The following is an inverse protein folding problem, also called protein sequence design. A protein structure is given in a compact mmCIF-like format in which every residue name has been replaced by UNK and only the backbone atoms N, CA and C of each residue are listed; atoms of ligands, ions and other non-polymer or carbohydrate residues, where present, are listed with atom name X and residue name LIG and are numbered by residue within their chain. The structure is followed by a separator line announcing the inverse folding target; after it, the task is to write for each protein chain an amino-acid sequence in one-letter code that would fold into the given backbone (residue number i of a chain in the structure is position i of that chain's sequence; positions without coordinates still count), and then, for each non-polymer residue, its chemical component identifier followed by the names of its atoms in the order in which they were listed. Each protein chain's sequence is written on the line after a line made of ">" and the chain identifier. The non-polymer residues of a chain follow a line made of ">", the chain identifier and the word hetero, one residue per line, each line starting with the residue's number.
data_IF_373153576000
#
_entry.id   IF_373153576000
#
_cell.length_a   1.000
_cell.length_b   1.000
_cell.length_c   1.000
_cell.angle_alpha   90.00
_cell.angle_beta   90.00
_cell.angle_gamma   90.00
#
_symmetry.space_group_name_H-M   'P 1'
#
loop_
_entity.id
_entity.type
_entity.pdbx_description
1 polymer ?
#
# COMPACT_ATOMS: atom_id res chain seq x y z
N UNK A 1 -28.54 -8.42 30.31
CA UNK A 1 -30.03 -8.71 29.45
C UNK A 1 -30.47 -9.12 28.46
N UNK A 2 -31.86 -10.05 29.16
CA UNK A 2 -31.79 -10.97 28.25
C UNK A 2 -33.00 -10.50 26.99
N UNK A 3 -33.09 -9.85 25.31
CA UNK A 3 -33.80 -9.83 24.38
C UNK A 3 -34.39 -10.56 24.18
N UNK A 4 -36.08 -11.08 24.43
CA UNK A 4 -36.97 -11.74 23.67
C UNK A 4 -37.42 -11.16 22.21
N UNK A 5 -36.87 -11.85 21.60
CA UNK A 5 -37.17 -11.34 19.97
C UNK A 5 -38.25 -11.97 19.12
N UNK A 6 -38.74 -11.75 18.39
CA UNK A 6 -40.29 -11.99 17.67
C UNK A 6 -39.67 -11.97 16.32
N UNK A 7 -39.98 -13.70 15.64
CA UNK A 7 -39.51 -13.83 14.18
C UNK A 7 -40.81 -12.98 13.31
N UNK A 8 -40.34 -12.16 12.54
CA UNK A 8 -41.49 -11.92 12.10
C UNK A 8 -40.95 -13.17 10.17
N UNK A 9 -42.34 -13.63 10.02
CA UNK A 9 -42.23 -14.24 8.38
C UNK A 9 -42.71 -13.26 7.47
N UNK A 10 -42.17 -12.96 6.56
CA UNK A 10 -42.49 -12.38 5.20
C UNK A 10 -43.44 -13.15 4.21
N UNK A 11 -44.52 -12.94 4.26
CA UNK A 11 -45.76 -13.80 3.34
C UNK A 11 -45.26 -13.17 1.66
N UNK A 12 -44.47 -11.99 1.65
CA UNK A 12 -43.97 -11.41 0.60
C UNK A 12 -42.09 -12.15 0.12
N UNK A 13 -41.98 -12.73 -1.18
CA UNK A 13 -40.75 -12.62 -1.33
C UNK A 13 -40.15 -11.44 -1.76
N UNK A 14 -40.61 -10.47 -1.66
CA UNK A 14 -40.09 -9.29 -1.53
C UNK A 14 -39.13 -8.82 -0.65
N UNK A 15 -39.45 -9.80 0.46
CA UNK A 15 -38.70 -8.94 2.37
C UNK A 15 -38.20 -10.49 2.90
N UNK A 16 -37.15 -10.04 2.84
CA UNK A 16 -36.84 -11.84 3.71
C UNK A 16 -37.09 -11.83 5.23
N UNK A 17 -37.82 -12.96 5.86
CA UNK A 17 -38.21 -12.98 7.20
C UNK A 17 -36.79 -12.31 7.95
N UNK A 18 -37.48 -12.09 9.20
CA UNK A 18 -36.15 -11.73 10.12
C UNK A 18 -36.75 -10.96 11.59
N UNK A 19 -36.39 -10.73 12.57
CA UNK A 19 -36.38 -10.31 13.62
C UNK A 19 -36.21 -8.36 13.17
N UNK A 20 -37.57 -8.14 13.42
CA UNK A 20 -37.30 -6.45 13.50
C UNK A 20 -36.79 -5.67 14.52
N UNK A 21 -37.04 -6.08 15.96
CA UNK A 21 -35.54 -5.51 16.71
C UNK A 21 -34.75 -5.46 16.15
N UNK A 22 -33.97 -6.68 15.28
CA UNK A 22 -32.50 -6.51 15.01
C UNK A 22 -32.41 -5.61 14.18
N UNK A 23 -33.37 -5.28 13.10
CA UNK A 23 -33.19 -4.34 12.10
C UNK A 23 -33.10 -2.82 12.64
N UNK A 24 -33.78 -2.58 13.43
CA UNK A 24 -34.53 -1.50 14.19
C UNK A 24 -33.02 -1.12 15.16
N UNK A 25 -32.39 -2.19 15.73
CA UNK A 25 -31.48 -2.03 16.28
C UNK A 25 -29.56 -2.02 15.64
N UNK A 26 -29.95 -2.34 14.89
CA UNK A 26 -28.69 -2.54 13.39
C UNK A 26 -27.86 -3.38 13.74
N UNK A 27 -28.42 -5.10 14.84
CA UNK A 27 -27.69 -5.90 14.71
C UNK A 27 -27.52 -6.69 13.73
N UNK A 28 -25.88 -7.38 13.88
CA UNK A 28 -25.64 -7.87 12.34
C UNK A 28 -25.14 -9.13 13.90
N UNK A 29 -25.84 -10.53 13.15
CA UNK A 29 -25.01 -12.06 13.62
C UNK A 29 -25.63 -11.69 15.33
N UNK A 30 -26.32 -11.04 16.19
CA UNK A 30 -26.46 -10.44 17.17
C UNK A 30 -25.41 -8.99 18.34
N UNK A 31 -24.83 -8.68 17.20
CA UNK A 31 -24.06 -7.79 17.34
C UNK A 31 -24.40 -6.48 17.33
N UNK A 32 -24.28 -5.77 18.26
CA UNK A 32 -24.48 -4.12 18.27
C UNK A 32 -23.74 -3.44 17.08
N UNK A 33 -24.03 -2.38 16.48
CA UNK A 33 -22.97 -1.72 15.17
C UNK A 33 -21.74 -0.76 16.04
N UNK A 34 -21.93 -0.95 17.31
CA UNK A 34 -20.69 -0.75 18.07
C UNK A 34 -19.53 -1.94 18.50
N UNK A 35 -19.97 -3.08 18.57
CA UNK A 35 -19.34 -4.48 18.61
C UNK A 35 -19.20 -4.74 17.15
N UNK A 36 -20.06 -4.37 16.25
CA UNK A 36 -19.30 -4.68 15.13
C UNK A 36 -18.31 -3.88 14.10
N UNK A 37 -18.12 -2.40 14.90
CA UNK A 37 -17.19 -1.51 14.38
C UNK A 37 -15.77 -2.41 15.31
N UNK A 38 -15.93 -2.36 16.87
CA UNK A 38 -14.79 -2.83 17.32
C UNK A 38 -14.18 -4.13 16.84
N UNK A 39 -14.84 -4.81 16.59
CA UNK A 39 -14.57 -6.40 16.08
C UNK A 39 -13.91 -6.33 14.34
N UNK A 40 -14.51 -5.23 14.02
CA UNK A 40 -14.19 -5.07 12.64
C UNK A 40 -12.49 -4.32 12.38
N UNK A 41 -12.82 -3.54 13.72
CA UNK A 41 -11.37 -2.78 13.99
C UNK A 41 -9.90 -3.91 14.34
N UNK A 42 -10.85 -4.83 15.42
CA UNK A 42 -9.54 -5.67 15.75
C UNK A 42 -9.37 -7.17 15.13
N UNK A 43 -9.76 -7.15 14.21
CA UNK A 43 -9.90 -8.23 12.83
C UNK A 43 -9.01 -7.75 11.58
N UNK A 44 -9.03 -5.90 11.58
CA UNK A 44 -8.40 -5.44 10.38
C UNK A 44 -6.20 -6.13 10.62
N UNK A 45 -6.49 -6.02 11.95
CA UNK A 45 -4.72 -6.18 13.14
C UNK A 45 -4.38 -7.91 13.22
N UNK A 46 -5.35 -8.59 13.39
CA UNK A 46 -5.25 -9.99 14.24
C UNK A 46 -6.09 -10.97 13.81
N UNK A 47 -6.04 -12.27 13.72
CA UNK A 47 -6.91 -13.52 13.43
C UNK A 47 -8.51 -12.80 14.26
N UNK A 48 -9.24 -13.78 13.30
CA UNK A 48 -10.79 -13.85 13.89
C UNK A 48 -10.18 -14.84 15.08
N UNK A 49 -9.49 -15.58 15.37
CA UNK A 49 -9.76 -16.51 16.42
C UNK A 49 -9.56 -15.21 17.62
N UNK A 50 -8.17 -14.53 17.92
CA UNK A 50 -7.71 -13.57 18.47
C UNK A 50 -8.29 -12.86 18.78
N UNK A 51 -8.90 -12.07 17.81
CA UNK A 51 -10.54 -11.08 18.14
C UNK A 51 -11.39 -12.01 18.95
N UNK A 52 -12.14 -12.71 18.59
CA UNK A 52 -12.90 -13.62 19.55
C UNK A 52 -12.61 -13.44 21.19
N UNK A 53 -11.31 -13.85 21.16
CA UNK A 53 -10.44 -13.87 22.23
C UNK A 53 -10.25 -12.98 22.75
N UNK A 54 -9.83 -11.86 22.85
CA UNK A 54 -9.86 -10.58 23.16
C UNK A 54 -11.47 -9.80 23.68
N UNK A 55 -12.11 -10.41 22.46
CA UNK A 55 -13.40 -9.60 22.78
C UNK A 55 -14.26 -10.31 23.82
N UNK A 56 -14.00 -11.86 24.45
CA UNK A 56 -14.36 -12.62 25.25
C UNK A 56 -13.81 -12.05 27.00
N UNK A 57 -12.49 -11.55 26.53
CA UNK A 57 -11.23 -11.30 27.83
C UNK A 57 -12.44 -9.94 28.22
N UNK A 58 -12.33 -9.01 27.46
CA UNK A 58 -12.46 -7.43 27.54
C UNK A 58 -13.76 -7.24 27.92
N UNK A 59 -14.71 -8.41 27.87
CA UNK A 59 -16.18 -7.87 27.77
C UNK A 59 -17.13 -9.17 28.59
N UNK A 60 -16.25 -10.21 29.78
CA UNK A 60 -16.75 -11.47 30.00
C UNK A 60 -17.17 -12.56 29.67
N UNK A 61 -17.68 -12.33 28.39
CA UNK A 61 -18.38 -13.38 27.59
C UNK A 61 -18.12 -12.31 26.19
N UNK A 62 -18.08 -13.28 24.80
CA UNK A 62 -18.01 -13.02 23.58
C UNK A 62 -18.45 -13.54 22.31
N UNK A 63 -18.48 -13.36 21.11
CA UNK A 63 -19.36 -13.68 20.07
C UNK A 63 -18.23 -15.11 19.88
N UNK A 64 -18.69 -16.08 19.28
CA UNK A 64 -18.00 -16.90 18.60
C UNK A 64 -16.85 -16.67 17.70
N UNK A 65 -16.02 -17.30 17.10
CA UNK A 65 -14.86 -17.03 15.82
C UNK A 65 -15.82 -16.80 14.43
N UNK A 66 -16.58 -17.85 14.48
CA UNK A 66 -17.62 -17.83 13.42
C UNK A 66 -18.47 -16.68 13.42
N UNK A 67 -18.79 -16.21 13.78
CA UNK A 67 -19.84 -14.88 14.02
C UNK A 67 -18.94 -13.91 13.76
N UNK A 68 -17.85 -13.61 14.93
CA UNK A 68 -16.49 -12.51 14.29
C UNK A 68 -15.90 -12.39 13.13
N UNK A 69 -16.07 -13.30 11.98
CA UNK A 69 -15.72 -14.07 10.98
C UNK A 69 -16.51 -13.66 10.16
N UNK A 70 -17.92 -13.62 10.23
CA UNK A 70 -19.15 -13.45 8.85
C UNK A 70 -19.19 -12.04 9.37
N UNK A 71 -19.29 -11.44 10.19
CA UNK A 71 -19.62 -9.86 10.58
C UNK A 71 -18.60 -9.25 10.44
N UNK A 72 -17.18 -9.82 10.54
CA UNK A 72 -16.04 -9.02 10.07
C UNK A 72 -15.92 -8.82 8.13
N UNK A 73 -16.41 -9.84 7.27
CA UNK A 73 -15.80 -10.38 6.00
C UNK A 73 -17.51 -9.47 5.35
N UNK A 74 -18.62 -9.29 6.22
CA UNK A 74 -19.49 -8.39 5.66
C UNK A 74 -18.87 -7.12 5.48
N UNK A 75 -18.67 -6.74 6.50
CA UNK A 75 -18.23 -5.08 6.89
C UNK A 75 -16.99 -4.53 6.12
N UNK A 76 -15.99 -5.33 6.07
CA UNK A 76 -15.17 -5.43 4.65
C UNK A 76 -15.89 -5.39 3.45
N UNK A 77 -16.68 -5.98 2.84
CA UNK A 77 -17.52 -6.06 2.01
C UNK A 77 -18.26 -4.77 1.87
N UNK A 78 -18.76 -4.46 2.83
CA UNK A 78 -19.57 -2.77 2.64
C UNK A 78 -18.36 -2.03 2.63
N UNK A 79 -17.25 -1.75 2.97
CA UNK A 79 -16.31 -0.92 3.06
C UNK A 79 -15.77 -1.10 1.63
N UNK A 80 -15.57 -2.39 1.42
CA UNK A 80 -15.04 -2.41 -0.28
C UNK A 80 -15.76 -1.45 -1.17
N UNK A 81 -17.38 -1.54 -1.18
CA UNK A 81 -18.03 -0.97 -1.71
C UNK A 81 -17.84 0.76 -1.72
N UNK A 82 -18.05 0.71 -0.39
CA UNK A 82 -18.16 1.95 0.06
C UNK A 82 -17.33 3.21 -0.83
N UNK A 83 -15.76 2.45 -0.63
CA UNK A 83 -14.21 3.29 -0.97
C UNK A 83 -14.44 3.09 -2.77
N UNK A 84 -15.42 2.36 -3.26
CA UNK A 84 -15.48 2.14 -4.82
C UNK A 84 -16.40 4.01 -5.26
N UNK A 85 -17.22 4.36 -4.04
CA UNK A 85 -17.81 5.96 -4.25
C UNK A 85 -17.97 7.06 -3.44
N UNK A 86 -17.41 6.38 -2.70
CA UNK A 86 -16.91 7.31 -1.57
C UNK A 86 -16.37 8.99 -1.95
N UNK A 87 -16.97 9.98 -1.71
CA UNK A 87 -16.45 11.46 -1.65
C UNK A 87 -16.16 12.05 -0.60
N UNK A 88 -16.12 11.76 0.39
CA UNK A 88 -15.74 12.24 1.82
C UNK A 88 -14.30 12.63 2.16
N UNK A 89 -13.64 11.64 1.54
CA UNK A 89 -12.26 12.01 1.49
C UNK A 89 -11.32 13.58 0.73
N UNK A 90 -12.19 13.62 -0.14
CA UNK A 90 -11.81 14.80 -1.16
C UNK A 90 -11.84 16.15 -0.30
N UNK A 91 -12.87 16.24 1.02
CA UNK A 91 -12.59 17.15 1.65
C UNK A 91 -11.29 17.11 2.91
N UNK A 92 -11.32 16.24 3.29
CA UNK A 92 -9.56 15.91 3.29
C UNK A 92 -8.94 16.28 3.15
N UNK A 93 -8.71 15.91 1.59
CA UNK A 93 -7.17 16.05 0.64
C UNK A 93 -7.37 17.61 0.39
N UNK A 94 -8.51 18.41 -0.04
CA UNK A 94 -8.95 19.49 -0.18
C UNK A 94 -8.14 20.75 0.81
N UNK A 95 -8.27 20.10 2.48
CA UNK A 95 -8.02 20.63 3.58
C UNK A 95 -6.36 20.58 3.58
N UNK A 96 -6.19 19.73 3.08
CA UNK A 96 -4.50 19.01 3.87
C UNK A 96 -3.60 19.62 3.10
N UNK A 97 -2.71 19.90 3.82
CA UNK A 97 -1.06 20.78 3.44
C UNK A 97 -0.18 19.83 2.80
N UNK A 98 0.11 20.37 1.96
CA UNK A 98 1.88 19.43 1.44
C UNK A 98 1.30 19.35 0.11
N UNK A 99 2.31 18.22 -0.57
CA UNK A 99 2.45 17.80 -1.52
C UNK A 99 2.00 16.69 -2.15
N UNK A 100 0.95 16.15 -3.33
CA UNK A 100 0.25 15.12 -3.04
C UNK A 100 1.38 14.11 -4.05
N UNK A 101 1.47 13.12 -3.71
CA UNK A 101 2.18 11.68 -3.39
C UNK A 101 1.32 10.85 -3.78
N UNK A 102 1.79 10.17 -4.97
CA UNK A 102 0.81 8.81 -5.26
C UNK A 102 2.27 7.61 -5.10
N UNK A 103 1.98 6.76 -3.91
CA UNK A 103 2.87 5.35 -4.45
C UNK A 103 2.34 4.29 -4.63
N UNK A 104 2.85 3.12 -5.77
CA UNK A 104 2.36 2.09 -5.50
C UNK A 104 3.09 0.60 -5.42
N UNK A 105 2.83 -0.28 -5.33
CA UNK A 105 3.60 -1.61 -4.77
C UNK A 105 2.62 -2.76 -5.03
N UNK A 106 3.27 -3.83 -5.36
CA UNK A 106 2.69 -5.30 -4.95
C UNK A 106 2.75 -5.95 -3.81
N UNK A 107 2.43 -6.93 -3.11
CA UNK A 107 2.70 -7.90 -2.66
C UNK A 107 1.85 -9.25 -3.08
N UNK A 108 2.04 -10.75 -2.10
CA UNK A 108 1.60 -11.72 -2.61
C UNK A 108 0.76 -12.17 -1.22
N UNK A 109 -0.34 -12.38 -1.87
CA UNK A 109 -1.51 -13.15 -1.07
C UNK A 109 -1.68 -14.92 -1.51
N UNK A 110 -1.93 -15.71 -0.71
CA UNK A 110 -2.42 -16.98 -0.77
C UNK A 110 -3.76 -16.98 -0.79
N UNK A 111 -4.31 -18.05 -2.31
CA UNK A 111 -5.64 -18.09 -1.71
C UNK A 111 -6.26 -19.10 -2.19
N UNK A 112 -7.70 -19.68 -1.81
CA UNK A 112 -7.44 -21.04 -1.72
C UNK A 112 -7.95 -21.62 -3.18
N UNK A 113 -8.85 -20.53 -4.09
CA UNK A 113 -9.05 -21.13 -6.04
C UNK A 113 -8.19 -20.72 -6.32
N UNK A 114 -6.86 -19.82 -6.36
CA UNK A 114 -6.12 -19.62 -7.38
C UNK A 114 -4.79 -19.74 -6.70
N UNK A 115 -4.32 -20.46 -5.59
CA UNK A 115 -2.74 -20.12 -5.22
C UNK A 115 -2.55 -18.61 -4.95
N UNK A 116 -1.25 -17.99 -5.42
CA UNK A 116 -0.36 -17.25 -5.10
C UNK A 116 -0.91 -15.99 -5.99
N UNK A 117 -1.36 -14.95 -5.33
CA UNK A 117 -2.07 -14.12 -6.04
C UNK A 117 -0.79 -12.15 -6.07
N UNK A 118 -0.60 -11.53 -6.63
CA UNK A 118 -0.35 -10.30 -6.53
C UNK A 118 -1.78 -9.85 -6.02
N UNK A 119 -1.23 -8.70 -5.09
CA UNK A 119 -2.22 -8.16 -4.19
C UNK A 119 -1.36 -6.36 -4.59
N UNK A 120 -2.06 -5.71 -5.13
CA UNK A 120 -1.95 -4.33 -5.95
C UNK A 120 -1.92 -3.57 -4.92
N UNK A 121 -1.25 -2.60 -4.38
CA UNK A 121 -1.36 -1.91 -3.15
C UNK A 121 -1.33 -0.54 -3.70
N UNK A 122 -1.82 0.63 -3.24
CA UNK A 122 -1.67 1.98 -3.53
C UNK A 122 -2.09 3.01 -2.98
N UNK A 123 -1.39 3.95 -2.41
CA UNK A 123 -1.20 4.99 -1.16
C UNK A 123 -1.17 6.55 -1.78
N UNK A 124 -2.30 7.27 -1.72
CA UNK A 124 -2.39 8.58 -2.19
C UNK A 124 -2.52 9.14 -0.83
N UNK A 125 -1.18 10.49 -0.60
CA UNK A 125 -1.30 11.33 0.57
C UNK A 125 -1.06 13.13 0.24
N UNK A 126 -1.19 13.51 0.99
CA UNK A 126 -0.43 14.83 1.12
C UNK A 126 0.17 15.03 2.45
N UNK A 127 1.71 15.06 1.71
CA UNK A 127 2.94 15.38 2.85
C UNK A 127 3.43 16.86 2.62
N UNK A 128 3.64 17.32 3.71
CA UNK A 128 4.17 18.78 3.86
C UNK A 128 6.19 18.68 2.94
N UNK A 129 6.43 19.02 2.64
CA UNK A 129 7.88 19.38 2.37
C UNK A 129 8.48 18.98 3.32
N UNK A 130 9.69 18.20 3.45
CA UNK A 130 10.83 18.28 4.67
C UNK A 130 11.51 19.35 4.41
N UNK A 131 12.68 19.76 5.16
CA UNK A 131 13.72 20.33 5.25
C UNK A 131 14.87 20.30 3.83
N UNK A 132 15.29 20.60 3.34
CA UNK A 132 16.41 20.43 1.96
C UNK A 132 16.87 20.21 2.23
N UNK A 133 17.55 18.92 1.85
CA UNK A 133 19.20 18.17 1.86
C UNK A 133 19.85 18.07 1.05
N UNK A 134 21.14 17.81 0.99
CA UNK A 134 22.03 16.97 0.14
C UNK A 134 22.03 15.30 0.15
N UNK A 135 22.57 14.88 -1.26
CA UNK A 135 22.64 13.62 -0.81
C UNK A 135 23.60 12.47 0.02
N UNK A 136 24.21 13.37 1.04
CA UNK A 136 24.85 13.04 2.11
C UNK A 136 24.01 12.62 3.06
N UNK A 137 23.19 13.96 3.14
CA UNK A 137 21.91 13.80 4.66
C UNK A 137 20.69 13.18 4.33
N UNK A 138 20.56 12.63 2.83
CA UNK A 138 19.90 11.79 2.93
C UNK A 138 19.04 10.65 4.45
N UNK A 139 19.62 9.92 4.57
CA UNK A 139 19.13 9.32 5.59
C UNK A 139 19.02 9.53 6.79
N UNK A 140 19.53 10.78 7.00
CA UNK A 140 19.30 11.28 9.04
C UNK A 140 18.05 12.14 8.93
N UNK A 141 17.87 12.29 7.29
CA UNK A 141 16.31 13.52 7.02
C UNK A 141 15.21 12.58 7.60
N UNK A 142 14.52 13.51 8.77
CA UNK A 142 12.97 13.08 8.54
C UNK A 142 12.16 13.57 7.49
N UNK A 143 11.18 12.74 7.24
CA UNK A 143 10.01 13.39 6.24
C UNK A 143 8.92 13.48 7.23
N UNK A 144 7.98 15.02 7.17
CA UNK A 144 6.93 14.71 7.95
C UNK A 144 5.91 13.64 7.58
N UNK A 145 4.78 13.61 8.70
CA UNK A 145 4.00 12.88 8.55
C UNK A 145 2.71 13.05 7.49
N UNK A 146 2.16 12.12 6.45
CA UNK A 146 1.12 13.01 6.08
C UNK A 146 -0.30 13.38 6.81
N UNK A 147 -0.36 14.85 6.18
CA UNK A 147 -1.49 15.18 6.93
C UNK A 147 -2.81 14.92 6.21
N UNK A 148 -3.05 13.69 4.60
CA UNK A 148 -3.89 13.25 4.38
C UNK A 148 -3.51 11.89 4.39
N UNK A 149 -4.18 10.46 3.92
CA UNK A 149 -3.71 9.42 3.31
C UNK A 149 -5.16 8.47 2.94
N UNK A 150 -4.97 7.79 1.80
CA UNK A 150 -6.03 7.12 1.31
C UNK A 150 -5.24 5.90 0.94
N UNK A 151 -5.93 4.73 1.09
CA UNK A 151 -5.23 3.64 0.84
C UNK A 151 -6.39 2.38 0.31
N UNK A 152 -5.40 2.10 -0.89
CA UNK A 152 -6.56 0.75 -1.47
C UNK A 152 -5.52 -0.30 -1.82
N UNK A 153 -6.13 -1.70 -1.89
CA UNK A 153 -5.78 -3.07 -2.58
C UNK A 153 -6.82 -3.69 -3.12
N UNK A 154 -6.03 -4.30 -4.31
CA UNK A 154 -6.59 -5.33 -4.78
C UNK A 154 -5.86 -6.46 -5.52
N UNK A 155 -6.51 -7.61 -5.39
CA UNK A 155 -6.18 -8.71 -5.90
C UNK A 155 -6.56 -8.92 -7.69
N UNK A 156 -5.86 -8.38 -8.60
CA UNK A 156 -6.63 -7.94 -9.69
C UNK A 156 -5.13 -7.93 -10.91
N UNK A 157 -5.83 -8.06 -12.50
CA UNK A 157 -4.40 -7.51 -13.74
C UNK A 157 -4.32 -6.66 -12.94
N UNK A 158 -3.00 -6.09 -13.76
CA UNK A 158 -2.67 -4.34 -13.67
C UNK A 158 -3.63 -3.19 -14.27
N UNK A 159 -4.30 -3.89 -15.41
CA UNK A 159 -4.76 -3.11 -16.22
C UNK A 159 -6.18 -2.45 -15.81
N UNK A 160 -6.88 -3.65 -14.82
CA UNK A 160 -8.28 -3.62 -14.16
C UNK A 160 -7.44 -2.57 -12.64
N UNK A 161 -6.36 -2.71 -12.06
CA UNK A 161 -5.66 -1.89 -10.98
C UNK A 161 -5.56 -0.70 -11.31
N UNK A 162 -4.76 -0.22 -12.50
CA UNK A 162 -4.84 1.18 -13.42
C UNK A 162 -6.13 1.62 -13.27
N UNK A 163 -6.99 1.39 -13.93
CA UNK A 163 -8.19 1.85 -14.15
C UNK A 163 -8.52 2.55 -13.16
N UNK A 164 -8.30 2.04 -11.45
CA UNK A 164 -9.12 2.63 -10.56
C UNK A 164 -8.52 4.02 -10.00
N UNK A 165 -7.16 3.93 -10.26
CA UNK A 165 -6.66 5.14 -9.80
C UNK A 165 -6.72 6.28 -10.32
N UNK A 166 -6.90 6.67 -11.77
CA UNK A 166 -8.03 7.61 -12.31
C UNK A 166 -8.92 8.10 -11.14
N UNK A 167 -10.34 7.07 -11.16
CA UNK A 167 -11.04 7.43 -10.36
C UNK A 167 -11.25 7.72 -9.38
N UNK A 168 -10.27 6.91 -8.76
CA UNK A 168 -9.70 7.35 -7.14
C UNK A 168 -9.17 8.67 -7.34
N UNK A 169 -8.32 8.84 -7.82
CA UNK A 169 -7.55 10.47 -7.65
C UNK A 169 -7.91 11.43 -8.29
N UNK A 170 -9.06 11.24 -9.04
CA UNK A 170 -9.78 12.63 -9.64
C UNK A 170 -10.96 12.59 -8.46
N UNK A 171 -11.60 11.98 -7.75
CA UNK A 171 -12.50 12.23 -6.53
C UNK A 171 -11.54 12.74 -5.69
N UNK A 172 -10.45 12.55 -5.11
CA UNK A 172 -9.85 13.19 -4.22
C UNK A 172 -9.71 14.68 -4.90
N UNK A 173 -9.80 14.94 -5.87
CA UNK A 173 -9.34 16.62 -5.92
C UNK A 173 -7.43 16.65 -6.78
N UNK A 174 -7.42 15.13 -7.39
CA UNK A 174 -5.83 15.53 -8.19
C UNK A 174 -6.13 16.57 -8.76
N UNK A 175 -4.23 16.96 -8.34
CA UNK A 175 -4.00 18.02 -9.29
C UNK A 175 -3.66 18.15 -10.19
N UNK A 176 -3.37 19.58 -10.94
CA UNK A 176 -2.39 20.24 -12.35
C UNK A 176 -0.89 18.14 -12.17
N UNK A 177 -1.11 17.63 -12.92
CA UNK A 177 -0.04 16.70 -13.20
C UNK A 177 0.99 16.95 -13.42
N UNK A 178 1.52 17.83 -13.43
CA UNK A 178 2.84 18.19 -13.04
C UNK A 178 3.01 18.19 -11.28
N UNK A 179 2.34 18.22 -10.30
CA UNK A 179 2.08 18.65 -8.95
C UNK A 179 2.47 17.29 -8.28
N UNK A 180 1.60 16.17 -8.72
CA UNK A 180 1.52 15.05 -8.73
C UNK A 180 3.34 14.09 -8.52
N UNK A 181 3.40 13.76 -7.29
CA UNK A 181 4.68 13.28 -7.62
C UNK A 181 4.57 11.45 -7.52
N UNK A 182 5.25 10.84 -8.19
CA UNK A 182 4.52 9.25 -8.59
C UNK A 182 6.01 8.54 -8.32
N UNK A 183 5.87 7.81 -7.04
CA UNK A 183 7.14 7.19 -6.93
C UNK A 183 6.19 5.44 -6.35
N UNK A 184 7.44 4.49 -6.94
CA UNK A 184 7.58 3.02 -6.86
C UNK A 184 8.99 2.62 -7.54
N UNK A 185 8.94 1.06 -6.77
CA UNK A 185 9.52 -0.09 -7.51
C UNK A 185 9.94 -0.08 -8.96
N UNK A 186 10.84 -0.65 -8.72
CA UNK A 186 11.59 -0.47 -10.56
C UNK A 186 10.53 -1.60 -11.28
N UNK A 187 9.14 -1.83 -10.92
CA UNK A 187 8.32 -3.06 -11.75
C UNK A 187 7.56 -2.31 -12.85
N UNK A 188 8.12 -2.82 -14.05
CA UNK A 188 7.24 -2.05 -15.60
C UNK A 188 6.01 -1.66 -15.69
N UNK A 189 4.90 -2.25 -14.76
CA UNK A 189 3.94 -2.49 -14.80
C UNK A 189 3.37 -0.94 -13.78
N UNK A 190 3.85 -0.78 -13.27
CA UNK A 190 3.88 0.83 -12.24
C UNK A 190 3.86 1.71 -13.26
N UNK A 191 5.28 1.93 -13.93
CA UNK A 191 5.47 3.24 -14.82
C UNK A 191 4.58 2.36 -16.08
N UNK A 192 4.18 1.64 -16.60
CA UNK A 192 3.30 1.65 -18.09
C UNK A 192 1.80 2.01 -17.63
N UNK A 193 2.02 1.64 -16.60
CA UNK A 193 0.20 2.38 -15.98
C UNK A 193 0.07 4.18 -15.25
N UNK A 194 1.63 4.41 -14.88
CA UNK A 194 1.25 5.57 -14.91
C UNK A 194 1.73 6.56 -16.14
N UNK A 195 2.27 6.33 -17.03
CA UNK A 195 2.59 6.92 -18.26
C UNK A 195 1.21 7.23 -19.08
N UNK A 196 0.54 5.99 -18.71
CA UNK A 196 -0.96 6.02 -19.34
C UNK A 196 -2.51 6.58 -18.85
N UNK A 197 -2.00 6.72 -17.04
CA UNK A 197 -3.14 7.35 -16.41
C UNK A 197 -2.91 8.51 -16.23
N UNK A 198 -1.30 8.88 -15.98
CA UNK A 198 -0.76 10.15 -15.14
C UNK A 198 0.25 10.71 -15.86
N UNK A 199 -0.32 10.93 -17.26
CA UNK A 199 0.89 11.82 -18.45
C UNK A 199 1.03 13.04 -17.81
N UNK A 200 2.62 13.41 -17.67
CA UNK A 200 2.91 14.29 -17.11
C UNK A 200 3.28 14.88 -16.14
N UNK A 201 2.82 13.55 -15.03
CA UNK A 201 3.52 13.41 -13.51
C UNK A 201 4.62 13.73 -13.23
N UNK A 202 5.47 14.14 -11.97
CA UNK A 202 6.66 13.59 -11.55
C UNK A 202 6.58 12.18 -11.56
N UNK A 203 7.92 11.84 -11.76
CA UNK A 203 8.21 10.12 -11.13
C UNK A 203 9.71 10.12 -10.47
N UNK A 204 9.68 9.12 -9.69
CA UNK A 204 10.54 9.24 -8.68
C UNK A 204 10.71 7.35 -8.51
N UNK A 205 11.88 6.68 -9.03
CA UNK A 205 12.10 5.12 -8.51
C UNK A 205 12.85 5.74 -7.53
N UNK A 206 12.18 4.13 -6.46
CA UNK A 206 12.11 3.89 -5.14
C UNK A 206 13.93 4.15 -4.96
N UNK A 207 14.44 5.17 -4.28
CA UNK A 207 15.94 4.78 -4.20
C UNK A 207 16.41 3.52 -3.21
N UNK A 208 15.49 2.99 -2.77
CA UNK A 208 15.86 1.46 -1.64
C UNK A 208 15.98 0.53 -2.54
N UNK A 209 15.35 0.17 -3.62
CA UNK A 209 15.28 -0.28 -4.80
C UNK A 209 16.12 -0.66 -5.82
N UNK A 210 16.42 0.54 -5.97
CA UNK A 210 18.15 1.42 -6.68
C UNK A 210 19.21 1.01 -6.16
N UNK A 211 19.10 1.05 -4.78
CA UNK A 211 20.04 0.63 -4.11
C UNK A 211 20.08 -0.78 -4.10
N UNK A 212 19.24 -1.66 -4.30
CA UNK A 212 18.93 -3.42 -3.96
C UNK A 212 19.74 -3.68 -5.60
N UNK A 213 19.46 -2.94 -6.81
CA UNK A 213 19.96 -3.51 -7.82
C UNK A 213 21.67 -3.36 -7.89
N UNK A 214 22.00 -1.81 -7.35
CA UNK A 214 23.64 -1.78 -7.41
C UNK A 214 24.05 -2.84 -6.46
N UNK A 215 23.40 -3.04 -5.12
CA UNK A 215 23.55 -4.33 -4.05
C UNK A 215 23.98 -5.59 -5.12
N UNK A 216 23.33 -5.95 -5.75
CA UNK A 216 23.26 -7.47 -6.09
C UNK A 216 24.14 -7.36 -7.40
N UNK A 217 24.69 -6.19 -8.30
CA UNK A 217 25.57 -6.52 -8.99
C UNK A 217 26.91 -6.30 -8.01
N UNK A 218 26.97 -5.53 -7.68
CA UNK A 218 28.61 -5.81 -6.15
C UNK A 218 28.97 -7.10 -5.58
N UNK A 219 27.69 -7.78 -5.59
CA UNK A 219 27.80 -9.08 -5.42
C UNK A 219 28.36 -10.28 -5.72
N UNK A 220 27.66 -9.92 -7.79
CA UNK A 220 28.26 -10.70 -8.53
C UNK A 220 29.52 -10.48 -8.94
N UNK A 221 30.03 -9.27 -8.75
CA UNK A 221 31.33 -8.30 -9.25
C UNK A 221 32.75 -8.94 -8.29
N UNK A 222 32.32 -8.87 -7.39
CA UNK A 222 32.98 -9.35 -5.95
C UNK A 222 32.80 -9.73 -5.33
N UNK A 223 31.86 -10.97 -4.85
CA UNK A 223 31.85 -11.71 -4.56
C UNK A 223 30.42 -11.62 -2.92
N UNK A 224 29.50 -12.15 -2.89
CA UNK A 224 28.73 -11.88 -1.35
C UNK A 224 29.44 -11.98 -0.34
N UNK A 225 28.87 -10.56 0.54
CA UNK A 225 29.69 -10.54 1.75
C UNK A 225 30.71 -9.96 1.77
N UNK A 226 31.07 -9.69 0.57
CA UNK A 226 32.73 -9.28 0.78
C UNK A 226 32.69 -7.81 1.47
N UNK A 227 34.21 -7.15 1.92
CA UNK A 227 34.09 -5.69 1.90
C UNK A 227 33.95 -5.22 0.50
N UNK A 228 34.52 -5.34 -0.42
CA UNK A 228 34.70 -4.85 -1.79
C UNK A 228 33.01 -4.71 -2.68
N UNK A 229 32.36 -5.29 -2.13
CA UNK A 229 30.74 -5.31 -2.33
C UNK A 229 29.97 -4.58 -1.79
N UNK A 230 30.46 -4.21 -0.77
CA UNK A 230 29.71 -3.01 0.47
C UNK A 230 30.33 -1.60 0.02
N UNK A 231 32.01 -1.84 -0.67
CA UNK A 231 32.09 -0.41 -0.96
C UNK A 231 31.59 0.00 -2.42
N UNK A 232 31.26 -0.98 -3.27
CA UNK A 232 30.96 -0.92 -5.03
C UNK A 232 29.19 -0.15 -4.28
N UNK A 233 28.49 -1.06 -3.49
CA UNK A 233 26.81 -0.53 -2.95
C UNK A 233 27.30 0.83 -2.30
N UNK A 234 28.29 1.00 -1.81
CA UNK A 234 28.36 2.84 -0.94
C UNK A 234 28.65 3.67 -1.85
N UNK A 235 29.82 3.41 -3.06
CA UNK A 235 30.12 4.05 -3.94
C UNK A 235 28.84 4.36 -5.36
N UNK A 236 28.32 3.39 -5.32
CA UNK A 236 27.30 3.82 -6.29
C UNK A 236 25.83 4.41 -5.87
N UNK A 237 25.92 4.41 -4.54
CA UNK A 237 24.53 5.12 -4.39
C UNK A 237 25.22 6.67 -4.22
N UNK A 238 26.25 6.54 -3.33
CA UNK A 238 26.70 8.28 -3.60
C UNK A 238 26.68 8.66 -5.00
N UNK A 239 27.32 8.36 -5.87
CA UNK A 239 27.36 8.38 -7.60
C UNK A 239 25.98 8.48 -7.61
N UNK A 240 24.40 7.26 -7.76
CA UNK A 240 23.25 7.84 -7.66
C UNK A 240 22.74 8.88 -7.09
N UNK A 241 22.96 9.19 -6.06
CA UNK A 241 21.67 10.04 -5.31
C UNK A 241 22.55 11.67 -5.64
N UNK A 242 23.91 11.93 -6.00
CA UNK A 242 24.27 13.14 -6.50
C UNK A 242 23.88 13.72 -8.02
N UNK A 243 24.25 12.38 -8.78
CA UNK A 243 24.41 12.58 -10.66
C UNK A 243 23.28 11.88 -10.85
N UNK A 244 22.29 10.75 -10.47
CA UNK A 244 21.61 10.43 -10.91
C UNK A 244 22.49 9.23 -12.42
N UNK A 245 21.46 9.27 -13.16
CA UNK A 245 21.99 8.46 -14.58
C UNK A 245 23.72 8.51 -14.96
N UNK A 246 24.02 10.24 -14.94
CA UNK A 246 25.74 9.93 -14.91
C UNK A 246 26.74 9.30 -13.87
N UNK A 247 25.87 9.34 -12.74
CA UNK A 247 27.20 8.42 -11.53
C UNK A 247 26.46 7.28 -11.57
N UNK A 248 25.67 6.41 -12.36
CA UNK A 248 25.57 4.90 -12.83
C UNK A 248 26.25 4.76 -14.17
N UNK A 249 26.38 5.57 -14.94
CA UNK A 249 27.14 4.95 -15.80
C UNK A 249 28.52 5.33 -15.65
N UNK A 250 29.22 6.31 -14.78
CA UNK A 250 30.22 6.23 -14.05
C UNK A 250 30.90 5.05 -13.36
N UNK A 251 29.72 5.12 -12.58
CA UNK A 251 30.18 3.71 -11.36
C UNK A 251 30.35 2.42 -12.87
N UNK A 252 29.68 1.98 -13.46
CA UNK A 252 30.07 0.97 -14.84
C UNK A 252 31.35 1.11 -15.52
N UNK A 253 31.21 2.48 -15.83
CA UNK A 253 32.54 2.61 -16.40
C UNK A 253 34.09 2.40 -15.77
N UNK A 254 34.06 2.99 -14.46
CA UNK A 254 34.77 2.26 -13.66
C UNK A 254 35.62 0.87 -13.26
N UNK A 255 34.16 -0.24 -13.34
CA UNK A 255 34.40 -0.86 -13.40
C UNK A 255 35.02 -1.98 -14.34
N UNK A 256 34.64 -1.71 -15.49
CA UNK A 256 34.94 -2.18 -16.64
C UNK A 256 36.73 -1.76 -16.84
N UNK A 257 37.17 -0.33 -16.74
CA UNK A 257 38.27 -0.30 -16.44
C UNK A 257 39.57 -1.56 -15.94
N UNK A 258 38.49 -1.55 -14.14
CA UNK A 258 39.31 -2.47 -13.88
C UNK A 258 39.41 -4.03 -14.17
N UNK A 259 38.70 -4.17 -15.50
CA UNK A 259 38.71 -5.49 -15.60
C UNK A 259 37.46 -6.43 -16.72
N UNK A 260 38.04 -6.38 -17.68
CA UNK A 260 36.66 -6.94 -18.77
C UNK A 260 36.51 -8.72 -18.81
N UNK A 261 35.66 -9.28 -18.38
CA UNK A 261 35.15 -10.80 -18.03
C UNK A 261 34.22 -10.64 -18.71
N UNK A 262 33.85 -11.64 -19.07
CA UNK A 262 31.99 -12.28 -19.44
C UNK A 262 31.03 -12.01 -18.37
N UNK A 263 31.57 -12.35 -17.53
CA UNK A 263 30.84 -12.46 -16.01
C UNK A 263 30.41 -10.96 -15.72
N UNK A 264 31.78 -10.44 -15.54
CA UNK A 264 31.55 -9.17 -14.84
C UNK A 264 30.80 -7.90 -16.13
N UNK A 265 30.96 -8.16 -17.35
CA UNK A 265 30.11 -7.52 -18.65
C UNK A 265 28.68 -7.94 -18.15
N UNK A 266 28.23 -8.90 -17.99
CA UNK A 266 26.72 -9.82 -17.89
C UNK A 266 26.41 -9.07 -16.43
N UNK A 267 27.00 -8.58 -15.70
CA UNK A 267 26.29 -7.85 -14.23
C UNK A 267 26.26 -6.33 -14.29
N UNK A 268 27.26 -5.91 -14.64
CA UNK A 268 26.69 -4.61 -15.27
C UNK A 268 26.03 -4.13 -16.63
N UNK A 269 25.84 -4.94 -17.76
CA UNK A 269 24.89 -5.36 -18.20
C UNK A 269 23.27 -5.16 -17.71
N UNK A 270 23.41 -6.03 -17.39
CA UNK A 270 21.76 -6.23 -16.40
C UNK A 270 21.83 -4.91 -15.30
N UNK A 271 23.11 -4.49 -14.50
CA UNK A 271 22.98 -3.01 -13.87
C UNK A 271 22.43 -1.85 -14.66
N UNK A 272 22.66 -1.89 -15.95
CA UNK A 272 22.82 -0.82 -17.10
C UNK A 272 21.10 -0.97 -17.43
N UNK A 273 20.61 -2.34 -17.36
CA UNK A 273 19.39 -2.16 -18.30
C UNK A 273 18.55 -1.66 -17.45
N UNK A 274 18.44 -2.03 -16.51
CA UNK A 274 17.77 -2.03 -14.95
C UNK A 274 17.28 -0.24 -14.96
N UNK A 275 18.66 0.69 -15.22
CA UNK A 275 19.15 1.84 -14.74
C UNK A 275 18.73 2.53 -15.98
N UNK A 276 18.47 2.31 -17.59
CA UNK A 276 17.97 2.50 -18.87
C UNK A 276 16.51 2.78 -18.75
N UNK A 277 15.96 1.86 -18.49
CA UNK A 277 14.36 1.53 -18.03
C UNK A 277 13.86 2.46 -17.32
N UNK A 278 14.77 3.37 -16.27
CA UNK A 278 14.22 4.13 -15.47
C UNK A 278 15.15 6.16 -15.79
N UNK A 279 15.56 6.01 -16.79
CA UNK A 279 16.63 7.28 -16.85
C UNK A 279 15.18 8.55 -16.43
N UNK A 280 14.40 8.54 -16.43
CA UNK A 280 13.56 9.97 -16.01
C UNK A 280 13.17 10.42 -14.62
N UNK A 281 13.39 9.11 -13.53
CA UNK A 281 13.14 9.10 -12.51
C UNK A 281 14.15 8.72 -11.55
N UNK A 282 15.62 9.69 -11.78
CA UNK A 282 17.13 9.47 -11.19
C UNK A 282 17.47 10.42 -10.72
N UNK A 283 16.47 11.46 -10.80
CA UNK A 283 16.72 13.24 -10.08
C UNK A 283 16.68 13.08 -8.53
N UNK A 284 17.54 12.67 -7.91
CA UNK A 284 17.16 12.57 -6.15
C UNK A 284 17.55 13.24 -5.86
N UNK A 285 18.70 14.42 -6.22
CA UNK A 285 19.47 15.53 -5.95
C UNK A 285 18.22 16.73 -6.06
N UNK A 286 17.71 16.78 -7.05
CA UNK A 286 16.91 17.29 -7.19
C UNK A 286 15.27 17.47 -6.08
N UNK A 287 15.34 16.13 -6.03
CA UNK A 287 14.01 15.82 -5.28
C UNK A 287 14.85 16.15 -3.74
N UNK A 288 15.47 16.04 -3.66
CA UNK A 288 16.12 16.07 -1.67
C UNK A 288 16.31 17.67 -1.44
N UNK A 289 17.20 18.30 -2.48
CA UNK A 289 16.81 19.95 -1.92
C UNK A 289 15.58 20.62 -2.26
N UNK A 290 14.61 20.12 -2.73
CA UNK A 290 13.19 20.13 -2.93
C UNK A 290 12.67 19.46 -1.38
N UNK A 291 13.22 19.04 -0.52
CA UNK A 291 12.35 19.14 0.40
C UNK A 291 11.38 17.37 0.34
N UNK A 292 11.58 16.74 -0.79
CA UNK A 292 10.66 15.58 -1.50
C UNK A 292 10.98 13.93 -0.98
N UNK A 293 9.94 13.25 -1.23
CA UNK A 293 10.50 11.77 -0.80
C UNK A 293 11.07 11.40 -1.85
N UNK A 294 12.05 10.85 -1.28
CA UNK A 294 12.86 9.45 -2.95
C UNK A 294 12.43 8.01 -2.62
N UNK A 295 11.87 7.59 -1.45
CA UNK A 295 11.67 6.33 -1.35
C UNK A 295 10.02 5.87 -1.27
N UNK A 296 9.71 4.87 -1.28
CA UNK A 296 7.91 4.74 -1.42
C UNK A 296 8.02 4.00 -0.01
N UNK A 297 8.32 4.42 0.90
CA UNK A 297 8.57 3.61 2.43
C UNK A 297 6.48 3.93 3.15
N UNK A 298 5.65 4.65 2.41
CA UNK A 298 4.35 4.90 2.40
C UNK A 298 3.61 3.59 1.90
N UNK A 299 4.05 3.03 0.85
CA UNK A 299 3.34 1.80 0.49
C UNK A 299 4.07 0.60 0.77
N UNK A 300 5.35 0.79 0.87
CA UNK A 300 5.86 -0.53 1.91
C UNK A 300 5.15 -0.65 3.08
N UNK A 301 5.07 0.53 3.91
CA UNK A 301 4.24 0.33 4.93
C UNK A 301 3.06 -0.53 5.32
N UNK A 302 2.34 -0.12 4.41
CA UNK A 302 1.19 -0.46 3.45
C UNK A 302 1.19 -2.28 3.08
N UNK A 303 1.79 -2.16 2.23
CA UNK A 303 2.27 -3.84 1.81
C UNK A 303 2.71 -4.68 3.38
N UNK A 304 3.15 -4.39 3.83
CA UNK A 304 3.39 -4.63 5.61
C UNK A 304 2.36 -4.61 6.44
N UNK A 305 1.75 -3.75 6.28
CA UNK A 305 0.23 -3.98 7.51
C UNK A 305 -0.25 -5.08 6.65
N UNK A 306 -0.75 -4.60 5.36
CA UNK A 306 -1.71 -6.11 4.78
C UNK A 306 -0.89 -7.22 4.58
N UNK A 307 0.18 -7.88 4.61
CA UNK A 307 1.05 -8.63 4.68
C UNK A 307 0.63 -9.36 6.05
N UNK A 308 1.04 -8.46 7.38
CA UNK A 308 0.66 -9.32 8.64
C UNK A 308 -0.52 -9.85 8.67
N UNK A 309 -1.46 -9.03 8.34
CA UNK A 309 -2.86 -9.72 8.27
C UNK A 309 -3.28 -10.70 7.54
N UNK A 310 -3.01 -10.32 6.62
CA UNK A 310 -3.38 -11.95 5.38
C UNK A 310 -2.87 -12.40 5.08
N UNK A 311 -0.90 -12.54 5.43
CA UNK A 311 -0.48 -13.66 5.63
C UNK A 311 -0.44 -14.39 6.67
N UNK A 312 -0.90 -13.82 7.65
CA UNK A 312 -0.59 -14.77 9.14
C UNK A 312 -0.38 -16.19 8.85
N UNK A 313 0.47 -16.46 10.08
CA UNK A 313 0.32 -18.01 10.15
C UNK A 313 -1.43 -18.79 10.00
N UNK A 314 -1.20 -20.01 9.31
CA UNK A 314 -2.77 -20.17 9.44
C UNK A 314 -3.73 -19.58 8.16
N UNK A 315 -3.50 -18.30 7.97
CA UNK A 315 -4.63 -17.65 7.19
C UNK A 315 -4.95 -18.17 5.77
N UNK A 316 -6.22 -18.62 5.49
CA UNK A 316 -6.47 -18.89 4.73
C UNK A 316 -7.82 -18.39 3.99
N UNK A 317 -7.64 -17.66 2.98
CA UNK A 317 -8.48 -16.94 2.41
C UNK A 317 -9.47 -16.97 1.05
N UNK A 318 -10.36 -17.29 1.00
CA UNK A 318 -11.31 -17.06 -0.11
C UNK A 318 -10.82 -15.77 -0.87
N UNK A 319 -10.65 -16.01 -2.33
CA UNK A 319 -10.43 -14.87 -2.98
C UNK A 319 -11.21 -13.35 -2.71
N UNK A 320 -12.43 -13.91 -2.89
CA UNK A 320 -13.09 -12.54 -3.09
C UNK A 320 -13.19 -12.32 -1.28
N UNK A 321 -12.93 -12.97 -0.23
CA UNK A 321 -12.55 -12.45 0.93
C UNK A 321 -11.48 -11.77 1.49
N UNK A 322 -10.31 -12.39 0.52
CA UNK A 322 -9.15 -11.16 1.27
C UNK A 322 -9.17 -10.40 0.35
N UNK A 323 -9.78 -9.99 -0.72
CA UNK A 323 -9.94 -8.74 -1.59
C UNK A 323 -10.99 -7.62 -0.54
N UNK A 324 -11.77 -8.16 0.43
CA UNK A 324 -12.77 -7.30 1.32
C UNK A 324 -11.88 -7.18 2.50
N UNK A 325 -11.19 -8.22 2.91
CA UNK A 325 -10.31 -7.98 3.99
C UNK A 325 -9.41 -6.95 3.87
N UNK A 326 -8.70 -6.83 2.52
CA UNK A 326 -7.56 -5.92 2.30
C UNK A 326 -8.03 -4.69 2.23
N UNK A 327 -9.50 -4.64 1.92
CA UNK A 327 -10.47 -3.13 1.86
C UNK A 327 -10.68 -2.70 3.14
N UNK A 328 -10.93 -3.68 4.35
CA UNK A 328 -11.01 -3.23 5.43
C UNK A 328 -9.71 -2.93 6.59
N UNK A 329 -8.63 -3.61 5.71
CA UNK A 329 -7.18 -3.25 6.33
C UNK A 329 -7.06 -1.06 5.91
N UNK A 330 -7.28 -0.96 4.76
CA UNK A 330 -6.59 -0.14 4.04
C UNK A 330 -7.71 0.69 4.54
N UNK A 331 -8.87 0.76 4.73
CA UNK A 331 -10.02 1.50 5.59
C UNK A 331 -9.21 1.67 7.17
N UNK A 332 -8.84 1.01 7.56
CA UNK A 332 -8.69 1.21 9.43
C UNK A 332 -7.66 1.45 9.05
N UNK A 333 -6.53 1.62 8.60
CA UNK A 333 -5.31 2.42 8.46
C UNK A 333 -4.85 4.23 7.78
N UNK A 334 -5.97 4.21 7.72
CA UNK A 334 -6.73 6.04 7.07
C UNK A 334 -7.89 6.84 7.92
N UNK A 335 -7.74 8.04 7.39
CA UNK A 335 -9.09 8.94 8.02
C UNK A 335 -10.31 8.02 7.63
N UNK A 336 -10.32 7.35 6.34
CA UNK A 336 -11.73 6.54 5.95
C UNK A 336 -12.11 5.94 6.80
N UNK A 337 -11.88 5.30 7.88
CA UNK A 337 -12.32 4.48 9.19
C UNK A 337 -13.50 5.39 9.79
N UNK A 338 -13.56 6.72 10.29
CA UNK A 338 -14.16 7.53 10.91
C UNK A 338 -15.29 7.96 9.88
N UNK A 339 -14.93 8.42 8.72
CA UNK A 339 -15.65 8.33 8.03
C UNK A 339 -16.72 7.67 7.26
N UNK A 340 -16.48 6.30 7.40
CA UNK A 340 -17.26 4.96 6.82
C UNK A 340 -18.10 4.95 8.49
N UNK A 341 -17.96 4.93 9.21
CA UNK A 341 -18.54 4.83 10.83
C UNK A 341 -19.36 5.16 11.43
N UNK A 342 -18.98 6.82 11.17
CA UNK A 342 -19.98 8.04 11.19
C UNK A 342 -21.39 8.16 10.29
N UNK A 343 -21.20 7.70 8.86
CA UNK A 343 -22.40 7.06 8.12
C UNK A 343 -23.12 6.13 8.80
N UNK A 344 -22.41 4.96 9.39
CA UNK A 344 -23.27 4.03 9.69
C UNK A 344 -23.90 3.95 11.01
N UNK A 345 -23.86 4.27 11.97
CA UNK A 345 -24.56 4.56 12.99
C UNK A 345 -25.95 6.36 12.79
#
# INVERSE_FOLDING_TARGET
>A
MTLRRRWWGARCPCTPGGYLADVALGLDGGLSPRLQRQAARLAADVSFAACAGHLKELLGAGPSVETIRTCCERQAGRIARWQGHETASAEAFGAAEGGWEFTVDAGKVNTREKGWRDLKIAVAQRRPRAEPATPAQWQSRDLPEATARVMWADISAAKRFRRRWWARLRRLGLPAMAELHVLGDGASWIWKAAGRALTGCRQTLDIYHACGHIAAAGQRLHGEGTPRAAEFLERGRALLLEEGWTGVCRLIGEELTAGDTPERRRALDRLLNYFVAHLKRLDYRGRLADGEAIGSGSVEGAAKTLGLRLKARGARWRHKNARAMAALVCCRQTQQWELFWSRAA
#
